data_IF_592262538774
#
_entry.id   IF_592262538774
#
_cell.length_a   1.000
_cell.length_b   1.000
_cell.length_c   1.000
_cell.angle_alpha   90.00
_cell.angle_beta   90.00
_cell.angle_gamma   90.00
#
_symmetry.space_group_name_H-M   'P 1'
#
loop_
_entity.id
_entity.type
_entity.pdbx_description
1 polymer ?
#
# COMPACT_ATOMS: atom_id res chain seq x y z
N UNK A 1 31.90 22.29 -24.79
CA UNK A 1 31.12 20.89 -24.12
C UNK A 1 29.58 20.77 -23.42
N UNK A 2 29.94 22.03 -22.26
CA UNK A 2 28.90 22.36 -21.35
C UNK A 2 27.49 22.81 -21.87
N UNK A 3 27.24 23.72 -22.81
CA UNK A 3 26.29 24.05 -23.33
C UNK A 3 25.26 23.45 -23.88
N UNK A 4 26.42 22.45 -24.96
CA UNK A 4 25.55 21.43 -25.85
C UNK A 4 24.85 20.24 -25.41
N UNK A 5 25.47 19.95 -24.42
CA UNK A 5 25.02 19.04 -23.30
C UNK A 5 23.44 19.38 -22.79
N UNK A 6 23.44 20.85 -21.79
CA UNK A 6 22.67 21.58 -21.59
C UNK A 6 21.59 21.77 -22.48
N UNK A 7 21.38 22.31 -23.65
CA UNK A 7 20.31 22.29 -24.70
C UNK A 7 19.82 20.94 -25.10
N UNK A 8 20.43 19.82 -25.07
CA UNK A 8 20.33 18.38 -25.23
C UNK A 8 19.34 17.72 -24.37
N UNK A 9 19.87 17.78 -23.04
CA UNK A 9 18.62 17.69 -21.97
C UNK A 9 17.50 18.12 -21.92
N UNK A 10 17.56 19.94 -21.78
CA UNK A 10 16.24 20.81 -21.61
C UNK A 10 15.75 20.17 -23.39
N UNK A 11 15.92 20.42 -24.62
CA UNK A 11 14.93 19.66 -25.43
C UNK A 11 14.32 17.74 -25.17
N UNK A 12 15.31 17.11 -24.68
CA UNK A 12 14.91 15.68 -24.14
C UNK A 12 13.83 16.22 -23.18
N UNK A 13 14.06 16.84 -22.39
CA UNK A 13 12.77 17.19 -20.61
C UNK A 13 11.13 17.76 -21.42
N UNK A 14 11.67 18.54 -22.83
CA UNK A 14 10.32 19.55 -23.40
C UNK A 14 9.72 18.29 -24.55
N UNK A 15 10.43 17.25 -24.82
CA UNK A 15 9.92 16.11 -25.92
C UNK A 15 9.16 15.03 -25.37
N UNK A 16 9.34 14.60 -23.56
CA UNK A 16 9.00 13.74 -23.01
C UNK A 16 7.68 14.02 -23.08
N UNK A 17 6.35 14.95 -22.56
CA UNK A 17 5.16 15.02 -22.45
C UNK A 17 4.25 14.48 -23.61
N UNK A 18 5.22 14.95 -25.01
CA UNK A 18 4.41 14.57 -26.60
C UNK A 18 3.88 13.09 -26.32
N UNK A 19 5.01 12.16 -25.93
CA UNK A 19 4.65 10.75 -25.75
C UNK A 19 3.43 9.90 -24.51
N UNK A 20 3.35 10.77 -23.86
CA UNK A 20 2.48 10.27 -23.14
C UNK A 20 1.00 10.13 -23.34
N UNK A 21 0.37 10.40 -24.64
CA UNK A 21 -0.64 10.26 -25.40
C UNK A 21 -0.52 9.24 -26.78
N UNK A 22 0.66 8.65 -26.62
CA UNK A 22 0.98 7.27 -27.21
C UNK A 22 1.89 6.53 -26.49
N UNK A 23 0.80 5.97 -25.27
CA UNK A 23 1.27 5.01 -24.39
C UNK A 23 0.62 3.96 -25.35
N UNK A 24 1.20 3.15 -26.17
CA UNK A 24 0.91 1.46 -27.32
C UNK A 24 0.16 0.60 -26.08
N UNK A 25 -1.24 0.64 -26.23
CA UNK A 25 -1.87 0.06 -25.45
C UNK A 25 -1.79 -1.39 -24.98
N UNK A 26 -0.70 -1.86 -25.24
CA UNK A 26 -0.06 -3.16 -25.09
C UNK A 26 0.88 -2.99 -24.06
N UNK A 27 1.60 -1.41 -23.52
CA UNK A 27 2.62 -1.25 -22.43
C UNK A 27 2.14 -0.39 -21.74
N UNK A 28 0.82 -0.31 -20.82
CA UNK A 28 1.11 0.61 -19.80
C UNK A 28 1.86 0.95 -19.05
N UNK A 29 2.57 2.04 -19.17
CA UNK A 29 3.14 2.61 -18.28
C UNK A 29 2.76 3.16 -16.57
N UNK A 30 1.25 3.62 -16.65
CA UNK A 30 1.10 3.94 -14.80
C UNK A 30 -0.03 2.58 -14.88
N UNK A 31 0.19 2.02 -13.81
CA UNK A 31 -0.51 1.08 -13.15
C UNK A 31 -1.76 1.55 -12.29
N UNK A 32 -2.22 2.61 -12.04
CA UNK A 32 -3.60 2.91 -11.67
C UNK A 32 -4.07 4.00 -12.06
N UNK A 33 -5.44 4.40 -11.62
CA UNK A 33 -5.89 5.93 -11.78
C UNK A 33 -6.79 6.12 -12.91
N UNK A 34 -7.01 4.91 -13.46
CA UNK A 34 -7.59 4.60 -14.62
C UNK A 34 -9.08 4.94 -14.44
N UNK A 35 -10.05 5.47 -14.57
CA UNK A 35 -11.30 5.28 -14.97
C UNK A 35 -11.81 3.75 -14.91
N UNK A 36 -12.74 2.98 -14.44
CA UNK A 36 -13.00 1.80 -15.22
C UNK A 36 -14.01 1.73 -16.77
N UNK A 37 -14.36 2.00 -17.51
CA UNK A 37 -14.79 1.40 -18.78
C UNK A 37 -16.25 1.11 -17.86
N UNK A 38 -17.42 2.26 -18.79
CA UNK A 38 -18.75 1.86 -18.58
C UNK A 38 -19.21 0.54 -19.24
N UNK A 39 -20.15 -0.36 -19.22
CA UNK A 39 -20.77 -1.26 -19.83
C UNK A 39 -20.97 -1.27 -21.18
N UNK A 40 -21.00 0.41 -21.69
CA UNK A 40 -21.10 0.92 -22.68
C UNK A 40 -19.98 0.52 -23.65
N UNK A 41 -19.13 1.13 -22.76
CA UNK A 41 -17.79 1.40 -23.23
C UNK A 41 -17.21 -0.21 -24.24
N UNK A 42 -17.36 -0.89 -22.86
CA UNK A 42 -17.03 -2.62 -23.16
C UNK A 42 -17.65 -3.08 -23.99
N UNK A 43 -18.70 -2.59 -24.76
CA UNK A 43 -19.60 -3.01 -26.03
C UNK A 43 -18.81 -2.54 -27.20
N UNK A 44 -18.60 -1.44 -27.30
CA UNK A 44 -18.07 -0.79 -28.44
C UNK A 44 -16.32 -1.09 -28.38
N UNK A 45 -16.23 -1.65 -27.34
CA UNK A 45 -14.79 -2.12 -27.68
C UNK A 45 -13.56 -1.99 -27.08
N UNK A 46 -13.84 -0.92 -25.81
CA UNK A 46 -13.01 -0.88 -24.77
C UNK A 46 -12.41 -2.35 -23.59
N UNK A 47 -11.24 -2.79 -23.67
CA UNK A 47 -10.55 -3.50 -22.95
C UNK A 47 -10.29 -3.26 -21.85
N UNK A 48 -11.12 -4.21 -20.64
CA UNK A 48 -10.90 -4.63 -19.54
C UNK A 48 -9.54 -4.98 -19.26
N UNK A 49 -8.80 -4.08 -18.81
CA UNK A 49 -7.45 -3.81 -18.03
C UNK A 49 -7.81 -5.11 -16.44
N UNK A 50 -6.38 -5.39 -15.74
CA UNK A 50 -6.80 -5.71 -14.74
C UNK A 50 -7.19 -4.68 -13.50
N UNK A 51 -7.76 -5.56 -12.59
CA UNK A 51 -8.06 -4.59 -11.53
C UNK A 51 -7.48 -3.84 -10.96
N UNK A 52 -6.05 -3.87 -10.70
CA UNK A 52 -4.67 -2.82 -10.14
C UNK A 52 -4.86 -1.50 -10.74
N UNK A 53 -5.42 -1.64 -12.35
CA UNK A 53 -5.64 -0.44 -12.87
C UNK A 53 -6.58 0.39 -12.39
N UNK A 54 -7.37 0.74 -11.62
CA UNK A 54 -8.79 1.08 -11.34
C UNK A 54 -8.48 1.63 -9.59
N UNK A 55 -7.81 1.03 -9.19
CA UNK A 55 -7.47 1.50 -7.71
C UNK A 55 -6.79 3.04 -7.77
N UNK A 56 -6.89 3.50 -6.69
CA UNK A 56 -6.03 4.47 -6.76
C UNK A 56 -4.74 4.40 -6.38
N UNK A 57 -4.42 5.36 -6.90
CA UNK A 57 -2.38 5.09 -6.30
C UNK A 57 -1.83 5.24 -5.43
N UNK A 58 -0.97 4.45 -5.52
CA UNK A 58 -0.45 4.05 -4.15
C UNK A 58 0.77 3.70 -4.13
N UNK A 59 1.30 3.74 -2.85
CA UNK A 59 2.87 3.88 -3.04
C UNK A 59 3.87 2.73 -3.50
N UNK A 60 2.98 1.58 -3.00
CA UNK A 60 3.50 0.37 -4.20
C UNK A 60 2.95 0.67 -5.69
N UNK A 61 2.14 0.99 -6.27
CA UNK A 61 1.83 1.19 -7.57
C UNK A 61 3.13 2.28 -8.33
N UNK A 62 3.74 3.23 -7.32
CA UNK A 62 4.75 4.14 -7.73
C UNK A 62 6.33 3.08 -7.64
N UNK A 63 6.33 2.31 -7.43
CA UNK A 63 7.43 1.09 -7.60
C UNK A 63 7.25 0.33 -8.59
N UNK A 64 6.16 -0.27 -8.73
CA UNK A 64 5.99 -0.33 -10.31
C UNK A 64 4.96 0.10 -11.61
N UNK A 65 5.31 1.22 -11.12
CA UNK A 65 5.60 2.59 -12.21
C UNK A 65 6.95 2.68 -12.78
N UNK A 66 7.59 2.48 -11.81
CA UNK A 66 9.45 2.79 -12.00
C UNK A 66 9.27 1.49 -12.99
N UNK A 67 9.47 0.22 -12.51
CA UNK A 67 9.37 -1.27 -13.09
C UNK A 67 8.87 -1.40 -14.72
N UNK A 68 7.88 -0.62 -14.51
CA UNK A 68 7.37 -1.11 -15.84
C UNK A 68 8.32 0.14 -16.78
N UNK A 69 8.63 1.36 -16.16
CA UNK A 69 9.38 2.28 -17.25
C UNK A 69 10.47 1.82 -17.26
N UNK A 70 11.50 0.93 -16.72
CA UNK A 70 12.50 -0.11 -16.75
C UNK A 70 12.48 -0.52 -17.78
N UNK A 71 11.33 -1.74 -17.79
CA UNK A 71 11.00 -2.43 -18.38
C UNK A 71 11.09 -1.76 -20.54
N UNK A 72 10.19 -1.00 -20.02
CA UNK A 72 9.82 -0.44 -21.38
C UNK A 72 11.48 0.47 -21.81
N UNK A 73 11.95 0.89 -21.25
CA UNK A 73 13.67 1.30 -21.90
C UNK A 73 14.79 -0.17 -22.04
N UNK A 74 14.63 -1.05 -21.08
CA UNK A 74 15.81 -1.94 -21.23
C UNK A 74 15.11 -2.90 -22.35
N UNK A 75 13.56 -3.79 -22.74
CA UNK A 75 13.02 -4.62 -23.46
C UNK A 75 12.70 -3.82 -24.49
N UNK A 76 11.82 -2.92 -24.26
CA UNK A 76 11.23 -1.95 -25.68
C UNK A 76 12.46 -0.88 -26.54
N UNK A 77 12.93 0.19 -25.70
CA UNK A 77 14.14 0.99 -26.58
C UNK A 77 15.17 0.52 -26.99
N UNK A 78 16.04 -0.13 -25.99
CA UNK A 78 17.61 -0.33 -25.92
C UNK A 78 17.74 -1.85 -27.09
N UNK A 79 16.53 -2.64 -27.75
CA UNK A 79 17.03 -3.45 -28.73
C UNK A 79 16.73 -2.90 -29.84
N UNK A 80 15.66 -1.77 -30.02
CA UNK A 80 15.12 -1.72 -31.64
C UNK A 80 16.54 -0.46 -31.62
N UNK A 81 16.76 0.77 -30.68
CA UNK A 81 17.80 1.56 -30.85
C UNK A 81 18.86 1.16 -31.17
N UNK A 82 19.57 -0.07 -29.98
CA UNK A 82 20.95 -0.75 -30.62
C UNK A 82 20.73 -1.39 -31.80
N UNK A 83 19.65 -2.22 -32.53
CA UNK A 83 19.82 -2.82 -33.69
C UNK A 83 20.21 -1.89 -34.73
N UNK A 84 19.19 -0.83 -34.87
CA UNK A 84 19.72 0.24 -35.73
C UNK A 84 20.99 0.63 -35.78
N UNK A 85 21.72 1.34 -34.95
CA UNK A 85 22.80 1.90 -34.64
C UNK A 85 23.69 0.75 -35.14
N UNK A 86 23.68 -0.32 -34.71
CA UNK A 86 24.33 -1.58 -35.34
C UNK A 86 24.57 -1.34 -36.67
N UNK A 87 23.13 -1.76 -36.99
CA UNK A 87 23.09 -1.60 -38.65
C UNK A 87 23.92 -0.76 -39.32
N UNK A 88 23.30 0.82 -38.83
CA UNK A 88 23.93 1.96 -39.07
C UNK A 88 25.19 1.84 -39.53
N UNK A 89 25.94 1.35 -38.26
CA UNK A 89 27.82 1.18 -37.99
C UNK A 89 28.13 0.57 -39.31
N UNK A 90 27.30 -0.97 -39.64
CA UNK A 90 27.88 -1.78 -39.92
C UNK A 90 27.95 -1.57 -41.68
N UNK A 91 26.44 -1.11 -42.13
CA UNK A 91 26.54 -0.01 -43.04
C UNK A 91 27.36 0.84 -44.11
N UNK A 92 28.21 1.50 -42.91
CA UNK A 92 29.18 3.13 -43.18
C UNK A 92 30.32 2.14 -43.24
N UNK A 93 30.31 1.32 -42.58
CA UNK A 93 31.61 -0.44 -42.54
C UNK A 93 32.05 -0.32 -44.25
N UNK A 94 30.63 -0.72 -44.87
CA UNK A 94 31.11 -1.45 -45.96
C UNK A 94 30.60 -0.64 -47.29
N UNK A 95 29.94 0.36 -47.31
CA UNK A 95 30.14 1.68 -48.22
C UNK A 95 31.75 2.15 -47.71
N UNK A 96 32.56 1.91 -47.17
CA UNK A 96 33.65 2.86 -46.59
C UNK A 96 34.64 2.75 -47.68
N UNK A 97 34.74 2.20 -48.58
CA UNK A 97 35.63 1.42 -49.08
C UNK A 97 36.45 2.40 -49.98
N UNK A 98 36.20 3.75 -50.65
CA UNK A 98 36.51 4.62 -50.99
C UNK A 98 37.05 5.72 -49.86
N UNK A 99 36.31 5.80 -48.86
CA UNK A 99 36.63 6.62 -47.98
C UNK A 99 36.48 6.59 -46.51
N UNK A 100 37.64 6.15 -45.99
CA UNK A 100 38.59 5.52 -44.73
C UNK A 100 37.94 6.62 -43.50
N UNK A 101 37.40 7.84 -43.68
CA UNK A 101 36.87 8.75 -42.78
C UNK A 101 35.02 7.53 -42.54
N UNK A 102 34.59 6.96 -43.17
CA UNK A 102 33.33 6.31 -43.09
C UNK A 102 33.44 5.05 -42.40
N UNK A 103 34.28 4.27 -42.72
CA UNK A 103 35.02 2.75 -41.73
C UNK A 103 35.36 3.58 -40.41
N UNK A 104 35.84 4.49 -39.88
CA UNK A 104 36.25 5.44 -38.81
C UNK A 104 34.92 5.67 -38.03
N UNK A 105 34.13 5.97 -38.78
CA UNK A 105 32.59 6.73 -38.13
C UNK A 105 32.01 5.41 -37.89
N UNK A 106 32.10 4.24 -38.20
CA UNK A 106 31.16 3.15 -38.57
C UNK A 106 31.19 2.04 -37.22
N UNK A 107 32.40 2.05 -36.44
CA UNK A 107 33.56 1.49 -36.01
C UNK A 107 33.28 2.24 -34.60
N UNK A 108 33.35 3.47 -34.87
CA UNK A 108 32.76 5.11 -33.50
C UNK A 108 31.34 4.57 -32.79
N UNK A 109 30.55 4.19 -33.94
CA UNK A 109 28.88 4.03 -33.85
C UNK A 109 28.99 2.94 -33.20
N UNK A 110 29.37 1.64 -33.93
CA UNK A 110 29.43 0.27 -33.15
C UNK A 110 29.49 0.25 -31.61
N UNK A 111 30.95 1.07 -31.48
CA UNK A 111 31.44 0.91 -29.98
C UNK A 111 31.26 1.94 -28.96
N UNK A 112 30.31 3.42 -28.91
CA UNK A 112 29.59 3.78 -28.81
C UNK A 112 27.95 2.85 -28.34
N UNK A 113 27.70 2.66 -29.09
CA UNK A 113 26.39 1.81 -29.35
C UNK A 113 26.53 0.90 -28.16
N UNK A 114 27.61 -0.02 -28.28
CA UNK A 114 27.77 -1.48 -27.45
C UNK A 114 28.36 -0.88 -25.87
N UNK A 115 29.02 0.24 -25.74
CA UNK A 115 29.24 1.15 -24.21
C UNK A 115 27.67 1.28 -23.78
N UNK A 116 27.07 1.89 -24.19
CA UNK A 116 25.74 2.72 -24.17
C UNK A 116 24.83 1.22 -23.49
N UNK A 117 24.99 0.27 -24.21
CA UNK A 117 24.02 -1.03 -23.73
C UNK A 117 24.40 -1.66 -22.28
N UNK A 118 26.13 -1.36 -22.49
CA UNK A 118 26.76 -2.00 -21.44
C UNK A 118 26.07 -1.07 -20.05
N UNK A 119 25.73 0.36 -20.09
CA UNK A 119 25.82 1.14 -19.11
C UNK A 119 24.57 1.17 -18.95
N UNK A 120 22.80 0.86 -19.54
CA UNK A 120 21.79 0.80 -19.38
C UNK A 120 21.68 -0.31 -18.93
N UNK A 121 22.24 -1.72 -19.25
CA UNK A 121 22.19 -3.04 -18.69
C UNK A 121 23.22 -3.19 -17.31
N UNK A 122 23.71 -2.61 -17.11
CA UNK A 122 24.69 -2.41 -16.05
C UNK A 122 24.11 -1.70 -14.76
N UNK A 123 23.22 -0.41 -14.66
CA UNK A 123 22.11 0.54 -14.36
C UNK A 123 21.10 -0.34 -13.65
N UNK A 124 20.41 -1.40 -15.09
CA UNK A 124 19.24 -2.18 -14.92
C UNK A 124 20.06 -2.92 -13.29
N UNK A 125 21.06 -3.68 -13.74
CA UNK A 125 21.17 -4.79 -12.54
C UNK A 125 21.55 -4.08 -10.68
N UNK A 126 21.62 -2.40 -11.02
CA UNK A 126 22.37 -2.70 -10.11
C UNK A 126 20.98 -1.93 -9.50
N UNK A 127 19.88 -1.20 -10.60
CA UNK A 127 18.23 -1.05 -9.96
C UNK A 127 18.24 -1.90 -9.28
N UNK A 128 17.83 -3.37 -10.09
CA UNK A 128 17.31 -4.59 -9.77
C UNK A 128 17.62 -5.33 -8.14
N UNK A 129 18.63 -4.82 -8.25
CA UNK A 129 19.61 -5.69 -7.18
C UNK A 129 19.04 -4.41 -5.73
N UNK A 130 19.10 -3.67 -5.98
CA UNK A 130 18.25 -2.22 -4.83
C UNK A 130 16.65 -3.14 -4.69
N UNK A 131 16.34 -2.83 -5.50
CA UNK A 131 14.88 -3.48 -5.14
C UNK A 131 14.42 -4.59 -4.62
N UNK A 132 15.13 -5.28 -4.98
CA UNK A 132 15.28 -6.77 -4.32
C UNK A 132 15.62 -6.90 -2.67
N UNK A 133 16.63 -5.70 -2.27
CA UNK A 133 17.33 -5.67 -1.10
C UNK A 133 16.41 -5.14 -0.23
N UNK A 134 15.97 -4.11 -1.04
CA UNK A 134 15.18 -3.21 0.11
C UNK A 134 13.30 -3.53 -0.07
N UNK A 135 13.10 -4.44 -0.51
CA UNK A 135 11.46 -5.35 -0.73
C UNK A 135 11.25 -5.94 0.44
N UNK A 136 11.14 -5.37 1.78
CA UNK A 136 10.37 -6.07 3.02
C UNK A 136 8.99 -6.75 2.24
N UNK A 137 9.13 -7.99 2.74
CA UNK A 137 8.09 -9.21 3.13
C UNK A 137 6.55 -8.40 3.18
N UNK A 138 6.39 -7.05 3.47
CA UNK A 138 5.48 -6.20 3.68
C UNK A 138 4.67 -5.84 3.16
N UNK A 139 5.29 -5.56 1.69
CA UNK A 139 4.82 -4.74 0.46
C UNK A 139 4.96 -5.86 -0.59
N UNK A 140 6.18 -6.70 -0.73
CA UNK A 140 6.11 -7.52 -2.04
C UNK A 140 5.66 -9.21 -0.94
N UNK A 141 5.13 -9.52 -2.08
CA UNK A 141 4.35 -11.15 -2.19
C UNK A 141 5.16 -12.06 -2.75
N UNK A 142 5.98 -11.94 -3.51
CA UNK A 142 7.17 -12.60 -4.32
C UNK A 142 8.13 -11.41 -4.89
N UNK A 143 9.45 -11.65 -4.79
CA UNK A 143 10.27 -11.22 -5.42
C UNK A 143 10.68 -12.92 -5.83
N UNK A 144 10.31 -13.00 -7.31
CA UNK A 144 10.86 -13.91 -8.27
C UNK A 144 11.65 -13.44 -9.01
N UNK A 145 12.44 -14.17 -9.22
CA UNK A 145 13.82 -13.78 -10.20
C UNK A 145 12.95 -14.70 -11.82
N UNK A 146 12.85 -14.08 -12.73
CA UNK A 146 12.59 -13.85 -14.07
C UNK A 146 13.25 -14.00 -15.04
N UNK A 147 13.06 -14.42 -16.19
CA UNK A 147 14.09 -13.94 -17.66
C UNK A 147 14.58 -12.71 -17.71
N UNK A 148 12.64 -12.09 -17.54
CA UNK A 148 12.81 -10.50 -17.55
C UNK A 148 13.24 -9.22 -16.24
N UNK A 149 13.80 -10.31 -15.36
CA UNK A 149 13.89 -9.47 -13.65
C UNK A 149 12.92 -9.91 -12.72
N UNK A 150 12.83 -9.00 -11.40
CA UNK A 150 12.08 -9.01 -10.70
C UNK A 150 10.75 -8.99 -10.64
N UNK A 151 9.64 -9.40 -10.93
CA UNK A 151 7.91 -9.38 -10.74
C UNK A 151 7.96 -8.57 -9.65
N UNK A 152 7.97 -7.48 -9.46
CA UNK A 152 7.28 -6.62 -8.27
C UNK A 152 5.94 -7.19 -8.05
N UNK A 153 5.44 -8.26 -7.28
CA UNK A 153 3.81 -7.82 -7.02
C UNK A 153 3.08 -7.75 -5.61
N UNK A 154 2.77 -6.45 -6.24
CA UNK A 154 2.59 -5.84 -5.01
C UNK A 154 1.24 -6.31 -4.13
N UNK A 155 1.47 -6.51 -2.84
CA UNK A 155 0.61 -7.01 -2.10
C UNK A 155 -0.67 -5.81 -1.71
N UNK A 156 -1.12 -5.46 -2.89
CA UNK A 156 -2.61 -5.39 -3.20
C UNK A 156 -3.44 -6.50 -2.74
N UNK A 157 -4.56 -6.09 -1.24
CA UNK A 157 -5.13 -6.96 -1.37
C UNK A 157 -6.51 -7.45 -2.48
N UNK A 158 -6.05 -8.67 -3.40
CA UNK A 158 -6.57 -8.97 -4.44
C UNK A 158 -7.99 -9.19 -3.89
N UNK A 159 -8.33 -8.52 -5.15
CA UNK A 159 -10.16 -9.19 -6.00
C UNK A 159 -10.69 -10.27 -5.51
N UNK A 160 -10.06 -10.92 -5.33
CA UNK A 160 -9.71 -12.69 -5.12
C UNK A 160 -10.42 -12.94 -3.60
N UNK A 161 -9.70 -11.84 -2.29
CA UNK A 161 -10.02 -12.10 -1.46
C UNK A 161 -10.69 -10.63 -0.74
N UNK A 162 -11.43 -10.22 -1.86
CA UNK A 162 -13.06 -9.51 -1.84
C UNK A 162 -14.25 -10.00 -2.48
N UNK A 163 -13.97 -11.09 -3.47
CA UNK A 163 -14.48 -11.87 -4.41
C UNK A 163 -15.23 -13.40 -3.74
N UNK A 164 -14.21 -13.98 -2.41
CA UNK A 164 -14.62 -14.49 -1.41
C UNK A 164 -15.78 -14.10 -1.02
N UNK A 165 -16.30 -12.64 -1.03
CA UNK A 165 -17.61 -11.70 -0.99
C UNK A 165 -18.28 -11.80 -2.12
N UNK A 166 -18.90 -12.56 -2.30
CA UNK A 166 -19.70 -11.99 -3.67
C UNK A 166 -20.33 -10.87 -4.20
N UNK A 167 -20.14 -10.53 -5.34
CA UNK A 167 -20.86 -9.15 -5.67
C UNK A 167 -21.73 -8.65 -5.12
N UNK A 168 -22.41 -7.56 -4.67
CA UNK A 168 -23.40 -6.92 -4.06
C UNK A 168 -24.73 -7.15 -4.89
N UNK A 169 -25.12 -7.77 -5.66
CA UNK A 169 -26.74 -7.75 -5.47
C UNK A 169 -27.09 -6.06 -5.28
N UNK A 170 -27.97 -6.17 -5.65
CA UNK A 170 -28.81 -4.91 -5.43
C UNK A 170 -28.81 -4.69 -3.83
N UNK A 171 -28.82 -3.54 -3.44
CA UNK A 171 -28.63 -3.39 -1.69
C UNK A 171 -29.43 -4.30 -1.13
N UNK A 172 -29.02 -5.23 -0.56
CA UNK A 172 -29.78 -6.20 0.51
C UNK A 172 -30.69 -5.51 1.05
N UNK A 173 -31.89 -5.19 0.89
CA UNK A 173 -33.14 -5.01 1.60
C UNK A 173 -33.36 -5.67 2.98
N UNK A 174 -32.67 -4.75 3.80
CA UNK A 174 -32.86 -5.02 5.95
C UNK A 174 -32.57 -6.30 6.30
N UNK A 175 -31.33 -7.07 6.04
CA UNK A 175 -31.04 -8.09 6.87
C UNK A 175 -30.09 -8.75 6.38
N UNK A 176 -29.28 -9.02 5.28
CA UNK A 176 -28.60 -9.74 4.67
C UNK A 176 -27.03 -9.42 4.44
N UNK A 177 -26.93 -8.46 4.65
CA UNK A 177 -25.53 -7.40 5.18
C UNK A 177 -24.95 -8.26 6.25
N UNK A 178 -25.91 -8.40 7.16
CA UNK A 178 -25.28 -8.94 8.35
C UNK A 178 -24.98 -10.33 8.84
N UNK A 179 -25.05 -10.87 7.69
CA UNK A 179 -24.91 -12.12 7.44
C UNK A 179 -23.37 -12.63 6.68
N UNK A 180 -22.66 -11.48 6.37
CA UNK A 180 -21.83 -11.26 5.49
C UNK A 180 -20.74 -10.21 5.87
N UNK A 181 -20.24 -10.24 7.08
CA UNK A 181 -19.15 -9.60 7.83
C UNK A 181 -17.82 -8.85 7.36
N UNK A 182 -17.62 -9.21 6.04
CA UNK A 182 -16.88 -8.82 4.93
C UNK A 182 -17.31 -8.15 4.27
N UNK A 183 -18.84 -8.37 3.70
CA UNK A 183 -19.48 -7.19 2.69
C UNK A 183 -19.94 -5.98 4.24
N UNK A 184 -20.09 -5.80 5.08
CA UNK A 184 -20.05 -4.95 6.02
C UNK A 184 -18.98 -4.39 6.38
N UNK A 185 -17.53 -4.86 6.77
CA UNK A 185 -17.05 -4.49 6.90
C UNK A 185 -16.40 -3.15 5.77
N UNK A 186 -16.92 -3.58 4.48
CA UNK A 186 -16.05 -2.88 3.16
C UNK A 186 -17.17 -1.82 3.06
N UNK A 187 -19.04 -2.02 3.25
CA UNK A 187 -19.65 -1.04 4.07
C UNK A 187 -19.33 0.34 4.55
N UNK A 188 -18.55 0.40 5.50
CA UNK A 188 -18.25 0.49 6.84
C UNK A 188 -16.93 1.55 6.99
N UNK A 189 -16.04 1.03 5.76
CA UNK A 189 -14.47 1.07 5.52
C UNK A 189 -13.95 0.73 6.50
N UNK A 190 -13.85 -0.71 6.88
CA UNK A 190 -13.75 -1.26 8.01
C UNK A 190 -12.77 -2.40 7.32
N UNK A 191 -11.69 -3.14 8.42
CA UNK A 191 -10.78 -4.29 8.36
C UNK A 191 -11.45 -5.55 8.40
N UNK A 192 -11.60 -6.43 7.60
CA UNK A 192 -12.08 -8.01 7.52
C UNK A 192 -10.43 -8.78 7.18
N UNK A 193 -10.24 -9.60 8.61
CA UNK A 193 -10.66 -9.92 9.39
C UNK A 193 -10.37 -8.55 10.43
N UNK A 194 -10.89 -8.28 11.54
CA UNK A 194 -11.12 -7.56 12.69
C UNK A 194 -9.88 -7.41 13.26
N UNK A 195 -8.28 -6.36 13.18
CA UNK A 195 -7.13 -5.82 13.20
C UNK A 195 -6.77 -4.45 14.70
N UNK A 196 -6.15 -4.64 15.35
CA UNK A 196 -5.23 -3.71 15.82
C UNK A 196 -5.42 -2.29 14.74
N UNK A 197 -4.77 -1.63 15.08
CA UNK A 197 -4.12 -0.31 14.02
C UNK A 197 -2.82 -1.06 14.69
N UNK A 198 -2.21 -0.81 13.94
CA UNK A 198 -0.08 -1.00 14.11
C UNK A 198 0.26 -0.27 15.49
N UNK A 199 -0.82 1.06 15.25
CA UNK A 199 -0.41 2.34 16.14
C UNK A 199 -0.30 1.64 18.11
N UNK A 200 -1.75 1.09 18.35
CA UNK A 200 -1.86 0.04 19.34
C UNK A 200 -1.37 -0.82 19.51
N UNK A 201 -0.98 -1.46 19.10
CA UNK A 201 0.00 -2.70 18.98
C UNK A 201 1.29 -2.30 19.85
N UNK A 202 2.08 -1.29 18.92
CA UNK A 202 2.90 -0.42 19.93
C UNK A 202 2.78 -0.04 20.97
N UNK A 203 1.19 0.38 21.55
CA UNK A 203 1.56 0.60 22.82
C UNK A 203 1.13 -0.17 23.41
N UNK A 204 0.58 -1.29 23.37
CA UNK A 204 0.35 -2.57 23.83
C UNK A 204 1.79 -3.03 24.39
N UNK A 205 2.59 -3.21 23.29
CA UNK A 205 4.14 -3.40 23.29
C UNK A 205 4.74 -2.85 24.56
N UNK A 206 4.71 -1.76 24.04
CA UNK A 206 5.25 -0.58 25.26
C UNK A 206 4.97 -0.67 26.72
N UNK A 207 3.53 -1.09 27.23
CA UNK A 207 2.82 -0.63 28.53
C UNK A 207 2.90 -2.41 29.29
N UNK A 208 3.47 -3.48 28.06
CA UNK A 208 3.99 -4.10 28.75
C UNK A 208 5.59 -4.50 29.40
N UNK A 209 6.02 -3.75 28.42
CA UNK A 209 7.57 -3.44 28.43
C UNK A 209 7.80 -2.63 30.06
N UNK A 210 6.76 -1.74 30.10
CA UNK A 210 6.71 -1.14 31.32
C UNK A 210 6.59 -1.86 32.70
N UNK A 211 5.35 -3.16 32.81
CA UNK A 211 4.95 -3.81 33.72
C UNK A 211 5.50 -5.03 33.23
N UNK A 212 6.54 -5.63 33.71
CA UNK A 212 7.10 -6.40 33.40
C UNK A 212 6.78 -7.84 34.57
N UNK A 213 6.29 -8.61 34.14
CA UNK A 213 5.56 -9.83 35.06
C UNK A 213 4.34 -9.45 36.16
N UNK A 214 3.98 -8.38 35.49
CA UNK A 214 2.54 -7.62 35.57
C UNK A 214 1.38 -8.23 35.28
N UNK A 215 0.23 -9.13 35.81
CA UNK A 215 -1.16 -9.90 35.48
C UNK A 215 -1.61 -8.22 34.86
N UNK A 216 -1.77 -8.48 33.41
CA UNK A 216 -2.63 -6.66 32.67
C UNK A 216 -4.32 -7.13 32.85
N UNK A 217 -4.60 -8.65 33.24
CA UNK A 217 -6.11 -9.08 33.70
C UNK A 217 -6.23 -9.13 31.92
N UNK A 218 -7.79 -9.48 31.83
CA UNK A 218 -7.62 -9.58 29.89
C UNK A 218 -7.37 -8.61 29.24
N UNK A 219 -7.09 -8.62 27.78
CA UNK A 219 -6.88 -7.44 26.96
C UNK A 219 -8.22 -7.74 25.95
N UNK A 220 -8.98 -6.86 25.89
CA UNK A 220 -9.90 -6.48 24.88
C UNK A 220 -9.81 -5.36 23.87
N UNK A 221 -9.34 -5.42 22.70
CA UNK A 221 -9.32 -4.42 21.78
C UNK A 221 -10.13 -4.43 20.89
N UNK A 222 -11.10 -5.05 20.96
CA UNK A 222 -12.54 -5.29 19.85
C UNK A 222 -13.54 -6.10 20.70
N UNK A 223 -14.61 -5.68 20.29
CA UNK A 223 -16.32 -6.65 20.77
C UNK A 223 -16.25 -7.55 20.60
N UNK A 224 -15.40 -8.92 21.68
CA UNK A 224 -15.84 -9.81 21.38
C UNK A 224 -17.39 -10.62 21.91
N UNK A 225 -18.02 -10.07 22.02
CA UNK A 225 -19.62 -10.51 22.30
C UNK A 225 -20.79 -10.08 21.12
N UNK A 226 -20.07 -8.91 20.32
CA UNK A 226 -20.78 -8.34 19.32
C UNK A 226 -19.61 -8.41 17.94
N UNK A 227 -19.59 -9.29 17.47
CA UNK A 227 -18.40 -9.53 16.38
C UNK A 227 -18.58 -8.57 15.52
N UNK A 228 -19.81 -8.28 14.81
CA UNK A 228 -20.55 -7.71 13.59
C UNK A 228 -20.21 -6.33 13.54
N UNK A 229 -20.85 -5.54 15.07
CA UNK A 229 -20.13 -4.14 15.50
C UNK A 229 -18.48 -3.84 15.56
N UNK A 230 -17.53 -4.81 15.04
CA UNK A 230 -15.85 -4.23 14.69
C UNK A 230 -16.13 -3.88 13.32
N UNK A 231 -17.19 -4.75 12.56
CA UNK A 231 -17.33 -4.50 11.40
C UNK A 231 -18.57 -3.13 10.79
N UNK A 232 -19.10 -2.90 11.52
CA UNK A 232 -20.31 -1.71 11.06
C UNK A 232 -19.80 -0.41 12.40
N UNK A 233 -19.10 -0.55 12.79
CA UNK A 233 -18.12 0.82 13.34
C UNK A 233 -19.49 1.30 14.78
N UNK A 234 -19.64 -0.10 14.97
CA UNK A 234 -20.72 0.55 16.47
C UNK A 234 -22.02 0.51 15.79
N UNK A 235 -22.17 0.40 14.33
CA UNK A 235 -23.40 0.98 14.15
C UNK A 235 -24.55 -0.05 14.26
N UNK A 236 -25.91 -0.05 14.96
CA UNK A 236 -26.80 -0.31 15.54
C UNK A 236 -27.74 -1.46 14.76
N UNK A 237 -27.27 -1.34 13.06
CA UNK A 237 -27.83 -1.75 11.74
C UNK A 237 -27.83 -3.26 12.35
N UNK A 238 -27.12 -3.85 12.47
CA UNK A 238 -27.25 -5.44 13.21
C UNK A 238 -27.73 -6.31 14.06
N UNK A 239 -26.84 -5.34 15.54
CA UNK A 239 -27.27 -6.29 17.00
C UNK A 239 -26.86 -4.65 17.87
N UNK A 240 -27.55 -4.67 18.71
CA UNK A 240 -26.69 -3.71 20.02
C UNK A 240 -25.55 -3.87 20.11
N UNK A 241 -24.64 -2.58 19.94
CA UNK A 241 -22.86 -3.11 20.02
C UNK A 241 -22.70 -2.90 21.86
N UNK A 242 -21.60 -2.94 22.03
CA UNK A 242 -21.32 -3.00 22.82
C UNK A 242 -20.69 -1.22 23.90
N UNK A 243 -19.93 -0.81 22.73
CA UNK A 243 -19.42 0.51 22.69
C UNK A 243 -20.30 1.14 21.85
N UNK A 244 -19.95 3.02 21.65
CA UNK A 244 -20.66 3.99 21.15
C UNK A 244 -20.54 3.94 19.19
N UNK A 245 -21.07 4.03 18.25
CA UNK A 245 -20.72 4.57 17.20
C UNK A 245 -19.52 5.10 17.48
N UNK A 246 -18.94 4.92 16.35
CA UNK A 246 -16.97 5.42 16.25
C UNK A 246 -16.36 5.22 17.57
N UNK A 247 -16.92 4.58 18.33
CA UNK A 247 -15.96 4.25 19.46
C UNK A 247 -14.30 3.88 18.93
N UNK A 248 -13.15 4.19 19.92
CA UNK A 248 -11.62 3.86 19.50
C UNK A 248 -12.01 2.32 19.13
N UNK A 249 -12.91 1.55 19.87
CA UNK A 249 -12.63 0.09 19.87
C UNK A 249 -13.13 -0.26 18.44
N UNK A 250 -13.90 0.13 17.42
CA UNK A 250 -14.05 0.26 16.13
C UNK A 250 -13.28 1.36 15.27
N UNK A 251 -12.32 1.66 16.09
CA UNK A 251 -11.35 2.72 14.94
C UNK A 251 -11.44 4.15 15.09
N UNK A 252 -12.47 4.61 15.56
CA UNK A 252 -12.76 6.13 15.59
C UNK A 252 -13.99 6.35 14.32
N UNK A 253 -14.00 7.66 14.47
CA UNK A 253 -14.72 8.38 12.97
C UNK A 253 -13.96 8.52 11.46
N UNK A 254 -12.57 7.96 11.76
CA UNK A 254 -12.18 7.75 10.20
C UNK A 254 -11.61 6.57 10.23
N UNK A 255 -12.24 5.13 10.96
CA UNK A 255 -12.40 3.98 10.64
C UNK A 255 -11.54 2.98 9.68
N UNK A 256 -10.53 3.94 9.42
CA UNK A 256 -9.61 2.83 8.42
C UNK A 256 -8.17 2.36 9.20
N UNK A 257 -7.84 2.03 10.23
CA UNK A 257 -6.81 1.77 11.19
C UNK A 257 -7.28 0.30 12.14
N UNK A 258 -8.73 -0.09 11.68
CA UNK A 258 -8.53 -1.16 12.58
C UNK A 258 -8.61 -0.18 14.15
N UNK A 259 -9.00 -1.21 15.20
CA UNK A 259 -8.89 -0.92 16.44
C UNK A 259 -7.57 -0.39 16.91
N UNK A 260 -8.23 0.71 18.04
CA UNK A 260 -7.29 2.11 18.30
C UNK A 260 -7.59 2.08 19.65
N UNK A 261 -8.39 1.38 20.13
CA UNK A 261 -8.12 0.84 22.14
C UNK A 261 -8.79 -0.37 22.61
N UNK A 262 -7.72 -0.17 23.84
CA UNK A 262 -7.88 -1.60 24.58
C UNK A 262 -7.93 -1.38 26.20
N UNK A 263 -9.03 -2.58 26.34
CA UNK A 263 -9.73 -2.58 27.96
C UNK A 263 -8.46 -3.45 28.59
N UNK A 264 -7.68 -3.48 29.67
CA UNK A 264 -7.37 -3.99 30.54
C UNK A 264 -8.27 -4.12 32.02
N UNK A 265 -8.59 -5.70 31.92
CA UNK A 265 -9.16 -5.86 32.81
C UNK A 265 -8.77 -6.58 34.50
N UNK A 266 -7.42 -5.61 34.56
CA UNK A 266 -7.12 -5.41 35.71
C UNK A 266 -7.04 -4.54 36.37
N UNK A 267 -8.08 -3.46 36.73
CA UNK A 267 -8.45 -1.91 37.89
C UNK A 267 -7.46 -2.29 38.91
N UNK A 268 -6.88 -3.57 39.80
CA UNK A 268 -6.38 -3.24 40.88
C UNK A 268 -4.80 -2.53 40.66
N UNK A 269 -4.38 -2.75 39.43
CA UNK A 269 -3.09 -1.86 39.26
C UNK A 269 -3.22 -0.83 38.44
N UNK A 270 -4.61 -0.36 38.06
CA UNK A 270 -4.80 0.39 37.30
C UNK A 270 -4.30 1.96 36.88
N UNK A 271 -3.75 2.36 38.44
CA UNK A 271 -3.25 3.60 38.09
C UNK A 271 -1.51 3.44 37.17
N UNK A 272 -0.77 2.15 37.73
CA UNK A 272 -0.06 1.95 37.24
C UNK A 272 0.19 1.49 35.52
N UNK A 273 -1.29 1.26 34.67
CA UNK A 273 -1.45 0.92 33.75
C UNK A 273 -1.74 1.99 33.25
N UNK A 274 -2.06 3.32 33.67
CA UNK A 274 -2.42 4.58 32.73
C UNK A 274 -0.96 5.02 32.93
N UNK A 275 -0.29 5.37 34.04
CA UNK A 275 0.92 6.09 34.02
C UNK A 275 1.90 5.32 32.99
N UNK A 276 1.92 3.86 32.61
CA UNK A 276 2.76 3.49 31.91
C UNK A 276 2.45 3.49 30.73
N UNK A 277 1.20 3.59 30.12
CA UNK A 277 0.36 4.33 29.09
C UNK A 277 0.68 5.51 28.39
N UNK A 278 0.72 6.51 29.39
CA UNK A 278 1.12 7.70 29.58
C UNK A 278 2.89 7.75 29.12
N UNK A 279 3.32 7.29 29.95
CA UNK A 279 4.99 6.97 29.63
C UNK A 279 5.67 6.30 28.04
N UNK A 280 4.27 5.87 27.34
CA UNK A 280 4.30 5.15 26.29
C UNK A 280 3.66 6.18 25.33
N UNK A 281 3.43 7.44 25.40
CA UNK A 281 2.98 8.22 24.31
C UNK A 281 1.22 8.21 24.43
N UNK A 282 0.78 7.81 25.05
CA UNK A 282 -0.58 7.86 24.88
C UNK A 282 -1.10 9.37 26.09
N UNK A 283 -1.94 10.23 25.28
CA UNK A 283 -2.07 11.28 26.36
C UNK A 283 -2.94 11.17 27.50
N UNK A 284 -2.50 11.93 28.40
CA UNK A 284 -2.96 11.81 29.63
C UNK A 284 -5.08 11.45 29.73
N UNK A 285 -5.25 12.00 29.15
CA UNK A 285 -6.88 12.08 28.75
C UNK A 285 -7.76 11.09 27.91
N UNK A 286 -6.51 9.87 27.47
CA UNK A 286 -7.13 8.62 27.29
C UNK A 286 -6.30 7.40 27.31
N UNK A 287 -5.91 7.61 28.45
CA UNK A 287 -5.28 6.55 29.81
C UNK A 287 -6.48 6.64 31.26
N UNK A 288 -7.34 6.11 31.57
CA UNK A 288 -8.21 6.26 32.68
C UNK A 288 -8.69 4.70 33.21
N UNK A 289 -8.98 4.72 34.29
CA UNK A 289 -10.14 3.50 34.65
C UNK A 289 -11.24 3.62 34.43
N UNK A 290 -11.90 2.73 34.14
CA UNK A 290 -13.77 3.31 33.78
C UNK A 290 -14.69 2.07 34.43
N UNK A 291 -15.37 2.21 34.95
CA UNK A 291 -16.63 1.14 35.65
C UNK A 291 -17.30 0.27 34.48
N UNK A 292 -18.06 -0.96 34.59
CA UNK A 292 -18.91 -1.50 34.16
C UNK A 292 -19.63 -0.28 32.77
N UNK A 293 -20.02 0.65 33.26
CA UNK A 293 -21.09 1.66 32.33
C UNK A 293 -20.01 2.48 31.22
N UNK A 294 -18.66 1.79 31.48
CA UNK A 294 -17.42 3.19 30.43
C UNK A 294 -17.79 4.82 31.16
N UNK A 295 -17.99 4.88 32.57
CA UNK A 295 -17.93 5.92 33.10
C UNK A 295 -16.29 6.33 33.46
N UNK A 296 -15.58 6.83 33.28
CA UNK A 296 -14.34 7.34 34.16
C UNK A 296 -14.11 7.38 35.70
N UNK A 297 -13.18 6.97 35.98
CA UNK A 297 -14.02 6.73 37.90
C UNK A 297 -12.27 6.72 38.20
N UNK A 298 -12.38 7.11 39.66
CA UNK A 298 -10.46 6.74 39.97
C UNK A 298 -10.11 5.77 39.99
N UNK A 299 -8.19 5.27 40.00
CA UNK A 299 -7.40 4.54 39.86
C UNK A 299 -7.69 3.85 41.09
N UNK A 300 -8.01 4.22 42.22
CA UNK A 300 -8.03 3.66 43.61
C UNK A 300 -8.65 2.74 43.94
N UNK A 301 -8.31 1.89 44.58
CA UNK A 301 -9.28 0.84 45.13
C UNK A 301 -10.74 1.36 45.79
N UNK A 302 -11.55 0.73 45.61
CA UNK A 302 -13.41 1.04 46.10
C UNK A 302 -13.91 2.25 45.11
N UNK A 303 -12.49 2.54 43.98
CA UNK A 303 -13.59 3.41 43.30
C UNK A 303 -14.80 3.13 41.87
N UNK A 304 -14.90 1.68 42.10
CA UNK A 304 -15.73 1.10 41.29
C UNK A 304 -15.35 1.17 39.67
N UNK A 305 -13.73 1.17 39.60
CA UNK A 305 -12.83 1.01 38.18
C UNK A 305 -12.94 -0.53 38.24
N UNK A 306 -13.72 -1.51 36.80
CA UNK A 306 -13.29 -2.56 36.82
C UNK A 306 -12.71 -2.59 35.73
N UNK A 307 -12.19 -1.85 34.69
CA UNK A 307 -10.83 -1.87 33.85
C UNK A 307 -10.22 -0.71 33.33
N UNK A 308 -8.99 -0.79 33.26
CA UNK A 308 -8.68 0.59 32.20
C UNK A 308 -8.54 0.27 31.12
N UNK A 309 -8.96 1.44 30.49
CA UNK A 309 -9.55 1.63 28.73
C UNK A 309 -7.98 2.94 28.10
N UNK A 310 -7.26 2.29 27.44
CA UNK A 310 -6.30 3.20 26.54
C UNK A 310 -6.59 3.27 25.07
N UNK A 311 -6.77 4.69 24.61
CA UNK A 311 -7.20 4.52 23.07
C UNK A 311 -6.03 5.48 22.74
N UNK A 312 -5.56 5.13 21.42
CA UNK A 312 -4.25 5.52 20.57
C UNK A 312 -4.85 7.40 20.47
N UNK A 313 -3.57 7.85 20.15
CA UNK A 313 -3.73 9.50 20.07
C UNK A 313 -4.81 9.62 19.27
N UNK A 314 -4.31 8.40 17.56
CA UNK A 314 -4.86 8.93 16.55
C UNK A 314 -6.58 8.89 16.74
N UNK A 315 -6.73 8.04 17.78
CA UNK A 315 -8.54 8.01 17.77
C UNK A 315 -8.89 9.05 18.22
N UNK A 316 -10.33 10.01 17.42
CA UNK A 316 -10.91 10.93 17.33
C UNK A 316 -12.92 10.60 17.93
N UNK A 317 -13.06 9.87 18.50
CA UNK A 317 -14.04 9.80 19.16
C UNK A 317 -14.07 8.44 20.45
N UNK A 318 -14.35 8.54 21.68
CA UNK A 318 -14.53 7.58 23.00
C UNK A 318 -15.85 7.04 23.08
#
# INVERSE_FOLDING_TARGET
MKKKFIIATCLIVLTVPVFAQAAIDWWPIVPCGLNKPTVQEIQDGAKLLDESYYQDCNQCTLIKLADNLIDMIVQGLVPILGTFFFLLGGFLILLGNARPTWIQKGKDIMKNTAYGIAIVLGSYLIANFIFVSLASSDIISKANWGPTGVTITCKVGTLKDIVAGTAPGPAPVGGEICTRPQALAAQYNEFYPKRNAPELDQFISCIKSKLPGENLGSMYTWDVNKELCNYSRGNPTCSTCSHKVDSCHYGGKTGSKGSLAVDFGNAAIGQRIVNAAISCGVPAAKARCENTAGANVGCSSGSGATHVHVSAPSCDAN
#
